data_IF_052379102512
#
_entry.id   IF_052379102512
#
_cell.length_a   1.000
_cell.length_b   1.000
_cell.length_c   1.000
_cell.angle_alpha   90.00
_cell.angle_beta   90.00
_cell.angle_gamma   90.00
#
_symmetry.space_group_name_H-M   'P 1'
#
loop_
_entity.id
_entity.type
_entity.pdbx_description
1 polymer ?
#
# COMPACT_ATOMS: atom_id res chain seq x y z
N UNK A 1 -3.30 4.37 64.04
CA UNK A 1 -3.51 3.72 62.94
C UNK A 1 -3.39 4.05 61.48
N UNK A 2 -1.65 3.79 61.06
CA UNK A 2 -1.57 4.68 59.54
C UNK A 2 -1.66 3.19 58.90
N UNK A 3 -2.27 3.22 57.79
CA UNK A 3 -2.32 2.31 56.43
C UNK A 3 -0.74 2.47 55.83
N UNK A 4 -0.05 0.91 55.55
CA UNK A 4 1.24 1.31 55.18
C UNK A 4 1.17 1.71 53.02
N UNK A 5 1.55 2.51 52.70
CA UNK A 5 1.65 3.01 51.51
C UNK A 5 2.19 1.77 50.35
N UNK A 6 1.54 0.89 49.74
CA UNK A 6 2.04 0.00 48.74
C UNK A 6 2.88 0.75 47.59
N UNK A 7 3.54 0.03 47.58
CA UNK A 7 4.63 0.79 46.07
C UNK A 7 3.94 0.53 44.56
N UNK A 8 3.94 1.74 44.14
CA UNK A 8 3.39 1.23 42.21
C UNK A 8 3.69 1.06 41.75
N UNK A 9 3.52 -0.38 41.31
CA UNK A 9 4.61 -1.55 40.27
C UNK A 9 4.28 -0.26 39.00
N UNK A 10 5.42 0.18 38.80
CA UNK A 10 5.83 1.29 37.90
C UNK A 10 5.95 0.23 36.65
N UNK A 11 5.46 -0.40 35.98
CA UNK A 11 5.60 -1.69 34.65
C UNK A 11 6.14 -0.22 33.68
N UNK A 12 7.41 -0.41 32.85
CA UNK A 12 8.02 0.41 32.29
C UNK A 12 7.21 0.21 30.41
N UNK A 13 6.52 1.11 30.51
CA UNK A 13 5.49 0.62 29.17
C UNK A 13 5.90 0.60 27.76
N UNK A 14 5.61 -0.38 26.81
CA UNK A 14 6.55 -0.88 26.09
C UNK A 14 6.89 -0.05 24.77
N UNK A 15 7.65 0.63 24.37
CA UNK A 15 8.48 1.53 23.51
C UNK A 15 8.47 0.52 22.28
N UNK A 16 7.43 -0.62 22.00
CA UNK A 16 7.51 -1.56 21.19
C UNK A 16 7.10 -0.07 19.39
N UNK A 17 6.50 0.81 19.70
CA UNK A 17 5.68 1.42 18.27
C UNK A 17 6.75 2.11 17.18
N UNK A 18 8.06 2.50 17.76
CA UNK A 18 8.83 2.83 16.39
C UNK A 18 9.24 2.02 15.32
N UNK A 19 9.76 0.64 15.88
CA UNK A 19 9.96 -0.48 15.33
C UNK A 19 8.87 -0.81 14.36
N UNK A 20 8.03 -1.22 14.41
CA UNK A 20 7.07 -1.22 13.64
C UNK A 20 6.65 -0.53 12.30
N UNK A 21 6.79 0.51 12.30
CA UNK A 21 6.81 1.67 11.38
C UNK A 21 7.48 1.38 10.69
N UNK A 22 8.96 1.64 10.77
CA UNK A 22 10.23 1.63 9.85
C UNK A 22 9.46 0.15 9.04
N UNK A 23 9.40 -1.11 10.01
CA UNK A 23 9.46 -2.24 8.80
C UNK A 23 8.22 -1.87 7.87
N UNK A 24 7.03 -1.58 8.24
CA UNK A 24 6.19 -1.51 7.51
C UNK A 24 6.64 -0.55 6.41
N UNK A 25 7.00 0.90 6.28
CA UNK A 25 7.47 1.45 5.37
C UNK A 25 8.54 1.12 4.37
N UNK A 26 9.36 0.10 4.49
CA UNK A 26 10.30 -0.29 4.18
C UNK A 26 9.69 -1.87 3.30
N UNK A 27 9.13 -2.73 3.70
CA UNK A 27 8.06 -3.31 3.26
C UNK A 27 7.06 -2.58 2.15
N UNK A 28 6.65 -1.49 2.59
CA UNK A 28 5.70 -0.78 0.86
C UNK A 28 6.70 -0.51 0.12
N UNK A 29 7.79 0.00 0.41
CA UNK A 29 8.53 0.75 -0.43
C UNK A 29 9.17 -0.75 -1.40
N UNK A 30 9.49 -1.74 -0.34
CA UNK A 30 10.20 -3.23 -1.52
C UNK A 30 8.69 -3.39 -2.69
N UNK A 31 7.49 -3.11 -2.20
CA UNK A 31 6.86 -3.93 -3.04
C UNK A 31 6.59 -2.76 -4.05
N UNK A 32 7.28 -1.79 -3.84
CA UNK A 32 6.85 -0.78 -5.06
C UNK A 32 8.13 -1.13 -6.33
N UNK A 33 9.12 -1.39 -5.60
CA UNK A 33 10.52 -1.73 -6.52
C UNK A 33 10.07 -2.41 -7.90
N UNK A 34 9.45 -3.52 -7.97
CA UNK A 34 9.34 -4.60 -8.46
C UNK A 34 8.21 -3.27 -10.16
N UNK A 35 7.03 -2.85 -9.38
CA UNK A 35 6.29 -2.39 -10.15
C UNK A 35 7.42 -1.14 -10.75
N UNK A 36 7.55 -0.28 -9.91
CA UNK A 36 8.31 1.04 -10.41
C UNK A 36 9.54 1.05 -11.49
N UNK A 37 10.53 -0.43 -11.04
CA UNK A 37 11.34 -0.93 -12.02
C UNK A 37 10.68 -1.32 -13.04
N UNK A 38 9.71 -2.15 -13.61
CA UNK A 38 9.13 -2.23 -14.41
C UNK A 38 8.78 -1.35 -15.51
N UNK A 39 8.14 -0.06 -14.80
CA UNK A 39 7.76 0.71 -15.34
C UNK A 39 8.74 1.51 -16.28
N UNK A 40 9.59 1.97 -15.56
CA UNK A 40 10.65 2.58 -15.58
C UNK A 40 11.55 1.80 -16.70
N UNK A 41 11.42 0.28 -16.77
CA UNK A 41 12.43 0.09 -17.73
C UNK A 41 11.23 -0.06 -19.57
N UNK A 42 10.12 -0.13 -19.23
CA UNK A 42 9.00 0.30 -20.69
C UNK A 42 9.51 1.52 -20.93
N UNK A 43 9.39 2.43 -20.24
CA UNK A 43 9.54 3.79 -20.25
C UNK A 43 10.98 4.50 -21.22
N UNK A 44 11.82 3.67 -20.31
CA UNK A 44 13.41 3.60 -21.01
C UNK A 44 13.87 2.51 -22.17
N UNK A 45 12.62 1.55 -22.79
CA UNK A 45 12.96 0.87 -23.79
C UNK A 45 12.10 0.93 -24.84
N UNK A 46 11.03 1.35 -24.40
CA UNK A 46 10.24 1.34 -25.59
C UNK A 46 9.14 2.55 -25.58
N UNK A 47 9.40 4.11 -24.55
CA UNK A 47 9.21 4.77 -24.26
C UNK A 47 7.99 5.24 -23.99
N UNK A 48 7.26 3.71 -23.33
CA UNK A 48 6.01 3.80 -22.91
C UNK A 48 5.66 4.55 -21.62
N UNK A 49 5.27 5.30 -21.34
CA UNK A 49 5.70 6.04 -19.67
C UNK A 49 4.06 5.96 -19.19
N UNK A 50 2.87 5.86 -19.97
CA UNK A 50 1.63 5.36 -19.44
C UNK A 50 1.79 4.58 -18.23
N UNK A 51 2.00 3.70 -17.56
CA UNK A 51 2.08 3.15 -16.75
C UNK A 51 2.44 3.79 -15.25
N UNK A 52 3.71 4.89 -15.59
CA UNK A 52 4.00 5.30 -14.39
C UNK A 52 2.90 6.54 -14.19
N UNK A 53 2.26 7.43 -14.95
CA UNK A 53 1.73 7.99 -15.11
C UNK A 53 0.36 7.84 -14.16
N UNK A 54 -0.14 6.45 -14.76
CA UNK A 54 -1.43 5.86 -14.28
C UNK A 54 -0.98 5.46 -12.64
N UNK A 55 0.05 4.90 -11.93
CA UNK A 55 0.27 3.94 -10.70
C UNK A 55 0.35 5.44 -9.96
N UNK A 56 1.02 6.63 -10.61
CA UNK A 56 1.16 8.09 -9.82
C UNK A 56 -0.07 8.72 -9.60
N UNK A 57 -1.17 8.96 -10.56
CA UNK A 57 -2.32 9.21 -10.22
C UNK A 57 -3.57 9.04 -9.65
N UNK A 58 -3.14 7.37 -9.84
CA UNK A 58 -3.96 6.17 -9.04
C UNK A 58 -3.70 6.40 -7.61
N UNK A 59 -1.98 6.97 -7.09
CA UNK A 59 -2.29 6.21 -6.22
C UNK A 59 -2.44 7.78 -5.10
N UNK A 60 -2.34 8.73 -5.86
CA UNK A 60 -2.30 10.53 -5.73
C UNK A 60 -4.24 10.03 -5.13
N UNK A 61 -4.90 9.92 -6.19
CA UNK A 61 -6.66 10.08 -6.36
C UNK A 61 -6.76 8.77 -4.65
N UNK A 62 -5.92 7.47 -4.59
CA UNK A 62 -6.92 6.55 -3.46
C UNK A 62 -6.31 7.34 -2.28
N UNK A 63 -5.06 7.89 -2.09
CA UNK A 63 -4.53 8.31 -1.07
C UNK A 63 -5.72 9.95 -0.48
N UNK A 64 -6.14 10.53 -1.32
CA UNK A 64 -7.62 11.21 -1.09
C UNK A 64 -8.53 10.59 -0.70
N UNK A 65 -8.76 9.77 -1.51
CA UNK A 65 -10.52 8.59 -1.29
C UNK A 65 -10.10 8.51 0.29
N UNK A 66 -9.07 7.76 0.51
CA UNK A 66 -9.02 7.26 2.01
C UNK A 66 -9.20 8.57 3.22
N UNK A 67 -8.04 9.69 2.75
CA UNK A 67 -8.73 10.76 3.61
C UNK A 67 -10.08 10.92 3.77
N UNK A 68 -10.79 11.20 2.62
CA UNK A 68 -11.78 11.72 2.65
C UNK A 68 -12.91 10.37 3.25
N UNK A 69 -12.83 9.40 3.14
CA UNK A 69 -13.54 8.48 3.89
C UNK A 69 -13.06 8.51 5.42
N UNK A 70 -12.36 8.54 5.61
CA UNK A 70 -11.48 8.94 7.28
C UNK A 70 -12.16 10.53 7.78
N UNK A 71 -12.68 11.30 7.09
CA UNK A 71 -13.19 12.57 7.43
C UNK A 71 -14.54 12.23 7.73
N UNK A 72 -15.21 11.49 7.01
CA UNK A 72 -16.56 11.56 6.71
C UNK A 72 -16.94 10.08 7.49
N UNK A 73 -16.26 9.25 8.08
CA UNK A 73 -16.25 8.48 9.37
C UNK A 73 -16.35 8.79 10.89
N UNK A 74 -15.22 10.49 10.95
CA UNK A 74 -15.51 10.94 12.04
C UNK A 74 -16.44 12.10 11.98
N UNK A 75 -17.28 12.35 11.27
CA UNK A 75 -18.55 13.09 11.07
C UNK A 75 -20.11 12.78 10.91
N UNK A 76 -20.04 11.35 11.11
CA UNK A 76 -21.18 10.54 10.95
C UNK A 76 -21.55 10.69 9.46
N UNK A 77 -21.26 11.12 8.63
CA UNK A 77 -21.32 11.08 7.14
C UNK A 77 -21.53 9.82 6.11
N UNK A 78 -21.85 9.28 5.24
CA UNK A 78 -22.12 8.58 4.20
C UNK A 78 -20.93 8.35 3.62
N UNK A 79 -20.29 7.08 4.27
CA UNK A 79 -18.60 6.41 3.68
C UNK A 79 -18.70 6.09 2.58
N UNK A 80 -17.30 5.89 1.92
CA UNK A 80 -17.04 5.73 0.51
C UNK A 80 -17.35 3.97 0.47
N UNK A 81 -17.56 3.66 -0.38
CA UNK A 81 -18.30 2.00 -0.77
C UNK A 81 -17.17 1.50 -0.99
N UNK A 82 -16.77 -0.19 -0.47
CA UNK A 82 -15.51 -0.67 -0.41
C UNK A 82 -15.06 -0.75 -1.85
N UNK A 83 -15.66 -1.05 -2.52
CA UNK A 83 -15.80 -1.40 -3.94
C UNK A 83 -15.01 -0.02 -5.03
N UNK A 84 -15.43 1.08 -4.64
CA UNK A 84 -14.61 2.20 -5.45
C UNK A 84 -12.99 1.86 -4.75
N UNK A 85 -12.97 2.19 -3.65
CA UNK A 85 -11.10 1.87 -2.57
C UNK A 85 -10.91 0.82 -3.85
N UNK A 86 -11.53 -0.08 -3.36
CA UNK A 86 -10.33 -1.45 -4.03
C UNK A 86 -10.72 -1.20 -6.14
N UNK A 87 -11.37 -0.39 -6.44
CA UNK A 87 -11.45 -0.61 -7.94
C UNK A 87 -10.14 0.61 -7.96
N UNK A 88 -9.92 1.93 -7.14
CA UNK A 88 -8.85 2.81 -6.91
C UNK A 88 -7.29 1.67 -7.18
N UNK A 89 -7.33 0.74 -6.13
CA UNK A 89 -6.06 -0.04 -6.02
C UNK A 89 -6.00 -0.62 -7.08
N UNK A 90 -6.89 -1.43 -7.34
CA UNK A 90 -6.92 -2.14 -8.64
C UNK A 90 -6.35 -1.56 -10.08
N UNK A 91 -6.51 -0.03 -10.44
CA UNK A 91 -6.23 0.65 -11.86
C UNK A 91 -4.40 1.10 -11.28
N UNK A 92 -3.89 0.63 -9.99
CA UNK A 92 -2.69 1.12 -9.79
C UNK A 92 -2.28 1.92 -8.41
N UNK A 93 -3.24 2.50 -7.70
CA UNK A 93 -3.93 2.86 -6.73
C UNK A 93 -3.08 2.71 -5.08
N UNK A 94 -2.67 0.98 -5.26
CA UNK A 94 -2.42 0.78 -4.39
C UNK A 94 -1.60 1.11 -3.31
N UNK A 95 -0.23 1.98 -3.77
CA UNK A 95 0.78 2.36 -3.27
C UNK A 95 0.28 3.18 -2.34
N UNK A 96 -0.60 4.09 -3.01
CA UNK A 96 -0.73 5.39 -2.18
C UNK A 96 -1.81 5.01 -1.02
N UNK A 97 -2.86 4.17 -1.40
CA UNK A 97 -3.48 3.26 -0.35
C UNK A 97 -2.91 2.35 0.50
N UNK A 98 -2.27 2.10 0.43
CA UNK A 98 -1.35 1.81 1.64
C UNK A 98 -0.40 2.77 1.95
N UNK A 99 -0.01 3.79 1.69
CA UNK A 99 0.37 5.06 2.27
C UNK A 99 -0.43 5.46 3.52
N UNK A 100 -2.34 6.06 2.67
CA UNK A 100 -3.69 6.25 3.16
C UNK A 100 -3.82 5.35 4.38
N UNK A 101 -3.81 3.92 4.50
CA UNK A 101 -4.20 2.91 5.50
C UNK A 101 -3.05 3.65 6.82
N UNK A 102 -2.03 3.46 6.72
CA UNK A 102 -0.65 3.54 7.33
C UNK A 102 -1.32 5.13 8.42
N UNK A 103 -0.73 6.44 7.59
CA UNK A 103 -0.95 7.70 7.70
C UNK A 103 -2.73 7.82 8.51
N UNK A 104 -3.61 7.24 8.44
CA UNK A 104 -5.22 7.77 8.91
C UNK A 104 -5.06 6.62 9.88
N UNK A 105 -4.59 5.31 10.22
CA UNK A 105 -5.11 4.31 10.59
C UNK A 105 -6.52 3.60 10.54
N UNK A 106 -6.54 3.83 9.06
CA UNK A 106 -8.23 3.30 8.71
C UNK A 106 -7.76 2.21 8.09
N UNK A 107 -8.82 1.38 7.97
CA UNK A 107 -8.88 -0.11 7.06
C UNK A 107 -7.86 -0.79 7.43
N UNK A 108 -7.04 -0.73 8.45
CA UNK A 108 -6.08 -1.83 8.81
C UNK A 108 -6.61 -2.77 9.40
N UNK A 109 -7.27 -3.01 10.01
CA UNK A 109 -7.54 -4.18 10.59
C UNK A 109 -9.12 -5.30 10.50
N UNK A 110 -9.60 -4.77 9.31
CA UNK A 110 -10.91 -5.30 8.51
C UNK A 110 -10.15 -6.45 8.30
N UNK A 111 -10.09 -7.66 8.43
CA UNK A 111 -9.85 -8.71 7.56
C UNK A 111 -10.39 -8.74 6.18
N UNK A 112 -11.95 -8.69 6.01
CA UNK A 112 -12.10 -8.78 4.60
C UNK A 112 -11.53 -7.78 3.43
N UNK A 113 -11.73 -6.26 3.71
CA UNK A 113 -11.14 -5.39 3.09
C UNK A 113 -9.57 -5.79 2.84
N UNK A 114 -8.23 -6.34 3.94
CA UNK A 114 -7.25 -6.58 3.59
C UNK A 114 -7.02 -7.59 3.07
N UNK A 115 -7.84 -8.60 3.06
CA UNK A 115 -7.95 -9.80 1.91
C UNK A 115 -8.02 -9.20 0.51
N UNK A 116 -8.85 -8.65 0.36
CA UNK A 116 -8.84 -7.83 -1.43
C UNK A 116 -8.00 -6.92 -1.35
N UNK A 117 -7.77 -6.28 -0.96
CA UNK A 117 -5.84 -5.49 -0.98
C UNK A 117 -4.96 -6.37 -1.27
N UNK A 118 -4.71 -7.09 -0.48
CA UNK A 118 -3.14 -7.97 -0.65
C UNK A 118 -3.43 -8.88 -2.03
N UNK A 119 -4.81 -9.21 -2.26
CA UNK A 119 -5.30 -10.22 -3.84
C UNK A 119 -4.74 -8.98 -4.97
N UNK A 120 -5.36 -7.58 -4.81
CA UNK A 120 -5.00 -6.69 -6.01
C UNK A 120 -3.05 -6.15 -5.74
N UNK A 121 -2.73 -6.09 -4.76
CA UNK A 121 -1.25 -5.88 -4.80
C UNK A 121 -0.44 -6.82 -5.68
N UNK A 122 -0.86 -8.29 -4.67
CA UNK A 122 -0.20 -9.64 -5.16
C UNK A 122 -0.16 -9.78 -7.17
N UNK A 123 -1.52 -9.07 -7.31
CA UNK A 123 -2.12 -9.48 -8.83
C UNK A 123 -0.66 -8.48 -9.40
N UNK A 124 -0.83 -7.42 -9.06
CA UNK A 124 0.19 -6.26 -9.63
C UNK A 124 1.62 -7.04 -10.09
N UNK A 125 1.63 -7.43 -8.57
CA UNK A 125 3.36 -8.32 -8.23
C UNK A 125 3.61 -8.98 -9.76
N UNK A 126 2.30 -10.58 -9.67
CA UNK A 126 2.34 -11.46 -10.55
C UNK A 126 2.46 -10.70 -12.16
N UNK A 127 1.56 -9.62 -12.27
CA UNK A 127 2.08 -8.90 -13.82
C UNK A 127 3.29 -8.27 -13.98
N UNK A 128 4.08 -7.95 -13.25
CA UNK A 128 5.19 -7.47 -13.35
C UNK A 128 6.02 -8.37 -13.30
N UNK A 129 6.02 -9.28 -12.60
CA UNK A 129 6.99 -10.54 -12.85
C UNK A 129 6.90 -10.81 -13.96
N UNK A 130 5.53 -11.35 -14.68
CA UNK A 130 5.29 -11.96 -16.13
C UNK A 130 5.95 -10.96 -17.05
N UNK A 131 5.67 -9.78 -16.96
CA UNK A 131 5.33 -8.79 -18.34
C UNK A 131 7.21 -9.26 -18.19
N UNK A 132 7.81 -8.91 -17.14
CA UNK A 132 9.85 -8.72 -16.82
C UNK A 132 10.16 -9.77 -17.22
N UNK A 133 10.07 -11.40 -16.89
CA UNK A 133 10.26 -12.45 -17.52
C UNK A 133 9.92 -12.87 -18.76
N UNK A 134 8.82 -12.71 -19.51
CA UNK A 134 8.52 -13.11 -20.66
C UNK A 134 8.82 -12.04 -22.09
N UNK A 135 9.69 -10.36 -21.16
CA UNK A 135 10.22 -9.53 -22.26
C UNK A 135 11.77 -10.31 -22.25
N UNK A 136 12.25 -10.68 -21.00
CA UNK A 136 13.65 -10.88 -21.33
C UNK A 136 13.91 -12.45 -22.10
N UNK A 137 13.06 -13.47 -21.70
CA UNK A 137 12.68 -13.99 -22.59
C UNK A 137 12.19 -14.39 -24.46
N UNK A 138 11.44 -13.68 -24.64
CA UNK A 138 12.00 -13.38 -26.11
C UNK A 138 12.43 -12.11 -26.52
N UNK A 139 13.44 -11.63 -25.94
CA UNK A 139 14.39 -10.73 -26.16
C UNK A 139 15.99 -12.19 -26.62
N UNK A 140 15.91 -12.82 -25.57
CA UNK A 140 17.07 -14.19 -25.64
C UNK A 140 16.89 -15.00 -27.24
N UNK A 141 15.13 -14.78 -27.72
CA UNK A 141 14.91 -15.77 -28.70
C UNK A 141 15.25 -14.99 -30.40
N UNK A 142 14.57 -13.95 -29.86
CA UNK A 142 15.57 -12.62 -31.52
C UNK A 142 16.67 -12.59 -31.56
N UNK A 143 17.57 -13.12 -31.06
CA UNK A 143 19.14 -12.90 -31.48
C UNK A 143 20.07 -14.69 -31.26
N UNK A 144 18.73 -15.30 -31.55
CA UNK A 144 19.57 -16.90 -31.89
C UNK A 144 18.62 -17.04 -33.32
#
# INVERSE_FOLDING_TARGET
MSKPNTPGNGRPAPTGRVRQLKLKVLLGLLLCVLPGFGALRLWLGSGTSWPLWLYGSASLLAFVLYWNDKRKARNDAWRIPEKVLHGVELLGGWPGALIAQQAFRHKTRKLSFQVVFWLIVLLHQVFWIDRLFFDATLAHLSFL
#
